data_IF_485179945859
#
_entry.id   IF_485179945859
#
_cell.length_a   1.000
_cell.length_b   1.000
_cell.length_c   1.000
_cell.angle_alpha   90.00
_cell.angle_beta   90.00
_cell.angle_gamma   90.00
#
_symmetry.space_group_name_H-M   'P 1'
#
loop_
_entity.id
_entity.type
_entity.pdbx_description
1 polymer ?
#
# COMPACT_ATOMS: atom_id res chain seq x y z
N UNK A 1 -3.96 -4.25 7.74
CA UNK A 1 -3.19 -4.32 6.73
C UNK A 1 -1.64 -4.69 7.65
N UNK A 2 -1.28 -3.83 8.58
CA UNK A 2 -0.39 -4.05 9.29
C UNK A 2 0.24 -5.60 9.90
N UNK A 3 -1.11 -6.04 10.12
CA UNK A 3 -1.15 -7.31 10.64
C UNK A 3 -0.70 -8.57 9.47
N UNK A 4 -1.08 -8.46 8.52
CA UNK A 4 -1.23 -8.87 7.20
C UNK A 4 -0.41 -9.06 6.52
N UNK A 5 0.66 -7.89 7.05
CA UNK A 5 1.99 -7.86 6.33
C UNK A 5 3.21 -8.55 7.32
N UNK A 6 2.86 -8.10 8.27
CA UNK A 6 3.43 -9.03 9.36
C UNK A 6 3.46 -10.58 9.39
N UNK A 7 1.97 -11.06 9.16
CA UNK A 7 1.72 -12.70 8.68
C UNK A 7 2.37 -13.01 7.87
N UNK A 8 2.39 -12.32 6.65
CA UNK A 8 3.11 -12.64 5.32
C UNK A 8 4.55 -13.07 5.51
N UNK A 9 5.18 -11.91 5.85
CA UNK A 9 6.44 -11.61 5.91
C UNK A 9 6.98 -12.81 7.41
N UNK A 10 6.47 -13.35 8.58
CA UNK A 10 6.84 -13.58 9.52
C UNK A 10 6.64 -15.51 8.73
N UNK A 11 5.70 -16.08 8.42
CA UNK A 11 4.75 -17.39 8.51
C UNK A 11 4.74 -17.45 6.74
N UNK A 12 4.92 -16.96 5.58
CA UNK A 12 5.06 -17.48 4.06
C UNK A 12 6.19 -17.24 3.75
N UNK A 13 7.19 -18.05 3.95
CA UNK A 13 8.83 -18.75 3.86
C UNK A 13 8.52 -18.49 2.30
N UNK A 14 8.17 -19.51 1.71
CA UNK A 14 8.32 -19.29 0.07
C UNK A 14 7.40 -18.50 -1.07
N UNK A 15 6.72 -17.92 -0.25
CA UNK A 15 6.00 -16.94 -1.10
C UNK A 15 5.96 -15.80 -1.46
N UNK A 16 6.81 -15.08 -2.34
CA UNK A 16 7.31 -14.11 -2.67
C UNK A 16 6.66 -12.42 -3.59
N UNK A 17 5.30 -13.07 -3.70
CA UNK A 17 4.50 -11.86 -3.71
C UNK A 17 3.20 -11.55 -2.65
N UNK A 18 2.73 -10.71 -2.38
CA UNK A 18 1.19 -10.55 -1.51
C UNK A 18 0.31 -9.57 -2.53
N UNK A 19 -0.42 -10.04 -2.76
CA UNK A 19 -1.47 -9.24 -3.01
C UNK A 19 -2.78 -8.95 -2.16
N UNK A 20 -2.76 -8.09 -1.80
CA UNK A 20 -4.42 -7.28 -1.14
C UNK A 20 -5.06 -6.87 -2.03
N UNK A 21 -6.68 -7.39 -1.53
CA UNK A 21 -7.57 -6.97 -2.34
C UNK A 21 -8.94 -6.75 -1.00
N UNK A 22 -9.68 -5.93 -1.19
CA UNK A 22 -11.46 -5.98 -0.36
C UNK A 22 -12.21 -6.94 -0.66
N UNK A 23 -13.18 -7.29 0.20
CA UNK A 23 -13.74 -8.05 -0.04
C UNK A 23 -15.04 -7.49 -1.04
N UNK A 24 -15.50 -6.95 -1.20
CA UNK A 24 -16.15 -5.94 -2.20
C UNK A 24 -15.96 -5.87 -4.05
N UNK A 25 -14.21 -6.30 -4.05
CA UNK A 25 -13.67 -6.44 -4.78
C UNK A 25 -13.69 -7.56 -6.38
N UNK A 26 -14.31 -7.24 -7.51
CA UNK A 26 -14.17 -8.04 -7.97
C UNK A 26 -12.71 -7.88 -8.76
N UNK A 27 -11.87 -9.19 -9.33
CA UNK A 27 -10.90 -9.52 -10.16
C UNK A 27 -10.60 -10.95 -11.11
N UNK A 28 -9.83 -10.49 -11.83
CA UNK A 28 -9.70 -11.40 -12.85
C UNK A 28 -8.18 -12.16 -12.36
N UNK A 29 -8.70 -13.20 -11.64
CA UNK A 29 -7.63 -13.87 -11.08
C UNK A 29 -6.32 -14.54 -11.95
N UNK A 30 -6.65 -15.07 -13.39
CA UNK A 30 -5.72 -15.60 -14.47
C UNK A 30 -4.98 -14.32 -14.87
N UNK A 31 -5.51 -13.26 -15.31
CA UNK A 31 -5.01 -12.02 -15.42
C UNK A 31 -3.79 -11.51 -14.37
N UNK A 32 -4.12 -11.63 -13.40
CA UNK A 32 -3.38 -10.90 -12.40
C UNK A 32 -2.68 -12.42 -11.78
N UNK A 33 -2.58 -13.46 -11.74
CA UNK A 33 -1.39 -14.73 -11.79
C UNK A 33 -0.66 -14.44 -13.05
N UNK A 34 -1.04 -14.49 -14.37
CA UNK A 34 -0.25 -14.04 -15.14
C UNK A 34 0.82 -12.71 -15.43
N UNK A 35 0.21 -11.91 -14.75
CA UNK A 35 0.63 -10.65 -14.25
C UNK A 35 1.96 -10.56 -13.39
N UNK A 36 2.13 -11.18 -12.16
CA UNK A 36 2.52 -11.82 -11.21
C UNK A 36 4.19 -12.44 -11.95
N UNK A 37 3.38 -13.77 -12.30
CA UNK A 37 4.63 -14.16 -12.98
C UNK A 37 5.43 -13.63 -13.85
N UNK A 38 5.26 -12.74 -15.05
CA UNK A 38 5.87 -11.50 -15.97
C UNK A 38 6.44 -10.44 -15.04
N UNK A 39 5.57 -9.59 -14.56
CA UNK A 39 6.21 -8.35 -13.92
C UNK A 39 6.16 -8.05 -12.87
N UNK A 40 6.00 -8.79 -11.66
CA UNK A 40 6.47 -8.51 -10.50
C UNK A 40 7.44 -8.20 -10.27
N UNK A 41 8.53 -6.92 -10.32
CA UNK A 41 9.80 -6.91 -9.54
C UNK A 41 10.48 -6.87 -8.32
N UNK A 42 11.57 -7.17 -7.26
CA UNK A 42 11.83 -6.95 -6.43
C UNK A 42 11.50 -5.41 -6.34
N UNK A 43 10.99 -5.09 -4.67
CA UNK A 43 10.69 -3.93 -4.07
C UNK A 43 9.38 -3.06 -4.99
N UNK A 44 8.66 -3.44 -5.54
CA UNK A 44 8.03 -2.60 -6.44
C UNK A 44 6.32 -3.16 -5.92
N UNK A 45 5.50 -2.34 -5.48
CA UNK A 45 4.35 -2.05 -5.31
C UNK A 45 3.59 -1.58 -6.84
N UNK A 46 2.98 -2.53 -7.33
CA UNK A 46 1.79 -2.28 -8.36
C UNK A 46 -0.20 -2.35 -7.74
N UNK A 47 -0.23 -1.06 -8.01
CA UNK A 47 -1.44 -0.65 -7.65
C UNK A 47 -2.17 0.41 -8.77
N UNK A 48 -3.40 1.00 -8.25
CA UNK A 48 -3.99 2.20 -9.08
C UNK A 48 -3.89 3.43 -7.80
N UNK A 49 -2.13 4.40 -7.98
CA UNK A 49 -1.50 5.03 -7.42
C UNK A 49 -2.06 6.73 -7.51
N UNK A 50 -2.60 7.47 -6.26
CA UNK A 50 -2.83 8.52 -6.25
C UNK A 50 -1.69 9.07 -6.11
N UNK A 51 -1.47 10.46 -7.28
CA UNK A 51 -0.26 11.23 -6.91
C UNK A 51 -0.42 12.79 -6.20
N UNK A 52 -1.91 13.03 -6.18
CA UNK A 52 -1.95 14.79 -6.41
C UNK A 52 -3.36 14.39 -5.40
N UNK A 53 -3.80 13.51 -4.31
CA UNK A 53 -4.84 13.58 -3.65
C UNK A 53 -4.54 14.50 -2.89
N UNK A 54 -5.95 15.22 -1.92
CA UNK A 54 -6.19 16.27 -1.29
C UNK A 54 -6.96 15.93 -0.12
N UNK A 55 -6.85 15.96 1.02
CA UNK A 55 -7.71 16.04 2.33
C UNK A 55 -8.84 16.60 2.01
N UNK A 56 -10.49 16.00 1.93
CA UNK A 56 -11.54 16.86 1.76
C UNK A 56 -12.07 17.15 3.40
N UNK A 57 -11.59 18.38 3.51
CA UNK A 57 -11.80 18.97 5.06
C UNK A 57 -13.09 19.05 5.51
N UNK A 58 -14.10 18.90 4.40
CA UNK A 58 -15.99 19.19 4.90
C UNK A 58 -16.52 17.93 5.19
N UNK A 59 -16.22 17.29 4.78
CA UNK A 59 -16.35 15.33 4.85
C UNK A 59 -15.99 14.75 6.20
N UNK A 60 -15.24 14.88 6.78
CA UNK A 60 -14.22 14.58 7.74
C UNK A 60 -13.22 13.44 7.48
N UNK A 61 -12.59 13.46 6.66
CA UNK A 61 -11.53 12.60 6.44
C UNK A 61 -9.87 13.37 6.64
N UNK A 62 -9.72 14.77 6.90
CA UNK A 62 -8.88 14.60 7.58
C UNK A 62 -8.70 16.21 8.33
N UNK A 63 -8.91 16.53 9.30
CA UNK A 63 -8.78 18.25 9.35
C UNK A 63 -7.11 18.91 9.11
N UNK A 64 -7.09 19.87 9.43
CA UNK A 64 -6.09 20.93 9.29
C UNK A 64 -4.78 20.60 10.26
N UNK A 65 -5.55 20.25 11.41
CA UNK A 65 -4.25 19.76 12.41
C UNK A 65 -4.20 18.50 12.28
N UNK A 66 -4.58 17.70 11.46
CA UNK A 66 -4.57 16.02 11.69
C UNK A 66 -3.49 15.70 10.38
N UNK A 67 -3.54 16.75 9.56
CA UNK A 67 -3.06 16.86 7.84
C UNK A 67 -2.57 18.50 7.58
N UNK A 68 -1.11 18.78 8.29
CA UNK A 68 -1.19 20.20 7.45
C UNK A 68 -0.46 20.80 6.31
N UNK A 69 -0.24 19.46 5.36
CA UNK A 69 0.31 19.61 4.38
C UNK A 69 -0.87 19.83 3.03
N UNK A 70 -1.10 20.15 2.38
CA UNK A 70 -2.10 20.66 0.95
C UNK A 70 -2.94 19.12 0.26
N UNK A 71 -1.51 18.45 0.06
CA UNK A 71 -1.30 17.26 -0.59
C UNK A 71 -1.39 16.11 0.39
N UNK A 72 -1.39 14.71 -0.32
CA UNK A 72 -1.18 13.61 0.98
C UNK A 72 -0.12 13.20 -0.30
N UNK A 73 0.88 12.48 0.34
CA UNK A 73 2.09 11.86 -0.58
C UNK A 73 1.34 10.45 -1.59
N UNK A 74 2.07 10.00 -2.31
CA UNK A 74 1.98 9.48 -3.16
C UNK A 74 1.17 7.75 -2.58
N UNK A 75 0.22 6.96 -2.77
CA UNK A 75 -0.18 6.07 -2.39
C UNK A 75 -1.50 4.92 -3.28
N UNK A 76 -0.92 4.14 -2.74
CA UNK A 76 -2.41 3.04 -3.35
C UNK A 76 -3.38 2.87 -3.44
N UNK A 77 -4.78 3.53 -3.96
CA UNK A 77 -5.89 3.44 -3.88
C UNK A 77 -6.44 2.26 -3.29
N UNK A 78 -7.41 2.34 -1.79
CA UNK A 78 -7.66 1.69 -0.90
C UNK A 78 -8.04 -0.08 -1.73
N UNK A 79 -8.27 0.00 -2.82
CA UNK A 79 -9.05 -1.25 -3.43
C UNK A 79 -8.21 -2.19 -3.32
N UNK A 80 -6.68 -2.47 -3.56
CA UNK A 80 -6.33 -3.55 -4.07
C UNK A 80 -4.52 -2.96 -4.53
N UNK A 81 -3.73 -4.35 -4.07
CA UNK A 81 -2.50 -3.70 -4.60
C UNK A 81 -1.89 -5.15 -5.06
N UNK A 82 -0.45 -4.90 -5.28
CA UNK A 82 0.26 -5.93 -5.45
C UNK A 82 1.55 -5.63 -5.02
N UNK A 83 2.15 -6.88 -4.25
CA UNK A 83 3.61 -6.28 -3.66
C UNK A 83 4.68 -7.49 -3.38
N UNK A 84 5.79 -7.30 -4.30
CA UNK A 84 6.84 -8.09 -3.82
C UNK A 84 7.12 -8.27 -2.55
N UNK A 85 7.68 -8.95 -1.58
CA UNK A 85 7.99 -9.66 0.17
C UNK A 85 9.37 -8.31 -0.03
N UNK A 86 10.18 -8.09 -0.59
CA UNK A 86 11.10 -6.83 -0.13
C UNK A 86 10.69 -5.93 -0.06
N UNK A 87 9.28 -5.34 -1.06
CA UNK A 87 8.54 -4.11 -0.78
C UNK A 87 7.76 -3.78 0.79
N UNK A 88 7.54 -5.35 1.23
CA UNK A 88 6.50 -5.29 2.25
C UNK A 88 7.46 -5.35 3.70
N UNK A 89 8.94 -6.17 3.15
CA UNK A 89 9.45 -5.86 4.45
C UNK A 89 10.29 -4.23 4.61
N UNK A 90 10.75 -3.90 3.33
CA UNK A 90 11.03 -2.39 3.80
C UNK A 90 9.61 -1.34 4.14
N UNK A 91 8.40 -1.74 4.02
CA UNK A 91 7.31 -1.03 4.78
C UNK A 91 7.19 -1.49 5.93
N UNK A 92 7.51 -2.43 6.49
CA UNK A 92 7.36 -3.05 8.12
C UNK A 92 8.80 -2.56 8.44
N UNK A 93 9.73 -2.48 7.98
CA UNK A 93 10.72 -1.18 7.91
C UNK A 93 10.46 -0.32 8.77
N UNK A 94 9.96 0.49 7.73
CA UNK A 94 9.30 1.73 8.03
C UNK A 94 8.35 2.32 8.90
N UNK A 95 7.74 1.21 9.55
CA UNK A 95 5.98 1.61 9.89
C UNK A 95 6.88 1.84 12.01
N UNK A 96 7.72 1.82 12.19
CA UNK A 96 7.95 1.81 13.67
C UNK A 96 8.31 3.46 13.89
N UNK A 97 8.66 3.50 12.24
CA UNK A 97 9.61 5.21 12.00
C UNK A 97 8.48 6.67 11.94
N UNK A 98 6.74 5.63 11.44
CA UNK A 98 5.77 6.31 11.31
C UNK A 98 4.92 6.46 12.40
N UNK A 99 3.90 7.94 12.36
CA UNK A 99 3.08 8.77 13.33
C UNK A 99 1.88 7.65 12.15
N UNK A 100 0.75 6.92 13.29
CA UNK A 100 -0.28 6.02 12.70
C UNK A 100 -1.33 7.44 12.46
N UNK A 101 -1.85 7.31 11.15
CA UNK A 101 -2.78 8.33 10.62
C UNK A 101 -3.90 7.06 10.49
N UNK A 102 -5.06 7.46 10.72
CA UNK A 102 -6.44 6.79 10.77
C UNK A 102 -6.85 6.62 9.45
N UNK A 103 -6.74 7.02 8.74
CA UNK A 103 -7.04 6.72 7.02
C UNK A 103 -6.00 5.53 6.63
N UNK A 104 -6.59 4.92 6.35
CA UNK A 104 -6.00 3.38 6.32
C UNK A 104 -5.33 3.64 4.93
N UNK A 105 -5.96 4.26 3.65
CA UNK A 105 -5.14 4.14 2.86
C UNK A 105 -3.69 5.42 2.24
N UNK A 106 -3.79 6.42 2.82
CA UNK A 106 -2.42 7.14 2.90
C UNK A 106 -1.53 6.54 3.80
N UNK A 107 -1.64 6.19 4.94
CA UNK A 107 -0.77 5.84 5.63
C UNK A 107 0.32 4.51 5.40
N UNK A 108 -0.40 3.78 4.68
CA UNK A 108 0.63 2.70 3.66
C UNK A 108 1.76 2.75 3.38
N UNK A 109 2.02 4.43 2.91
CA UNK A 109 2.78 4.65 1.75
C UNK A 109 3.48 5.92 2.53
N UNK A 110 2.97 6.86 3.09
CA UNK A 110 3.70 8.01 3.65
C UNK A 110 5.30 8.16 4.00
N UNK A 111 5.83 7.33 4.61
CA UNK A 111 7.23 7.16 5.05
C UNK A 111 7.90 5.75 4.06
N UNK A 112 7.21 5.52 3.17
CA UNK A 112 7.54 4.48 2.44
C UNK A 112 8.16 5.08 0.58
N UNK A 113 8.94 6.65 0.92
CA UNK A 113 9.50 7.73 -0.36
C UNK A 113 10.13 7.28 -1.06
N UNK A 114 10.88 5.53 -0.93
CA UNK A 114 11.94 4.94 -1.76
C UNK A 114 11.29 3.87 -2.35
N UNK A 115 10.54 3.01 -2.15
CA UNK A 115 9.59 2.71 -2.64
C UNK A 115 8.55 3.02 -4.22
N UNK A 116 8.72 2.45 -5.07
CA UNK A 116 8.78 2.68 -6.50
C UNK A 116 6.74 1.92 -6.52
N UNK A 117 6.62 3.21 -6.94
CA UNK A 117 4.59 2.55 -6.81
C UNK A 117 5.05 2.86 -8.65
N UNK A 118 4.14 1.85 -9.01
CA UNK A 118 3.53 1.21 -10.33
C UNK A 118 2.04 1.38 -10.35
#
# INVERSE_FOLDING_TARGET
TLSGMRYFATACHGVRTLVKIDDDVAWNVTKVSSFIESNVVPGVIYCHRWDNNYPIRFASYATKSEWPSYYYPKYCSGVGYIAHKCAVLRMLHKVPQSEFFWVYSPLTLNDCSRLRLI
#
